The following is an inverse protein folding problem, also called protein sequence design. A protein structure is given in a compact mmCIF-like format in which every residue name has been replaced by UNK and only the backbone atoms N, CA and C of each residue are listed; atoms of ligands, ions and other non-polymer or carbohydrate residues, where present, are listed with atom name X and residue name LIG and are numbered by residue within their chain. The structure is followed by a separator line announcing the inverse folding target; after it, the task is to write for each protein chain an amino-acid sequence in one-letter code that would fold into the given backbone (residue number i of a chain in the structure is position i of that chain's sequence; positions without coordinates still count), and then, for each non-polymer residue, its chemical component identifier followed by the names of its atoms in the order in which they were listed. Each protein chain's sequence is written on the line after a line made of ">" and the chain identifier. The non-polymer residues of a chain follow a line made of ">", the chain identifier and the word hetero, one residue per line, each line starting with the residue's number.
data_IF_018294641899
#
_entry.id   IF_018294641899
#
_cell.length_a   1.000
_cell.length_b   1.000
_cell.length_c   1.000
_cell.angle_alpha   90.00
_cell.angle_beta   90.00
_cell.angle_gamma   90.00
#
_symmetry.space_group_name_H-M   'P 1'
#
loop_
_entity.id
_entity.type
_entity.pdbx_description
1 polymer ?
2 non-polymer ?
3 water ?
#
# COMPACT_ATOMS: atom_id res chain seq x y z
N UNK A 6 -9.62 -31.72 -7.98
CA UNK A 6 -9.01 -31.56 -9.38
C UNK A 6 -9.54 -30.23 -9.93
N UNK A 7 -10.80 -30.16 -10.35
CA UNK A 7 -11.42 -28.80 -10.61
C UNK A 7 -11.44 -27.88 -9.33
N UNK A 8 -11.75 -28.61 -8.20
CA UNK A 8 -11.75 -27.90 -6.79
C UNK A 8 -10.33 -27.44 -6.51
N UNK A 9 -9.34 -28.32 -6.67
CA UNK A 9 -7.97 -27.91 -6.45
C UNK A 9 -7.53 -26.73 -7.32
N UNK A 10 -7.92 -26.73 -8.58
CA UNK A 10 -7.52 -25.64 -9.47
C UNK A 10 -8.18 -24.32 -9.02
N UNK A 11 -9.42 -24.38 -8.56
CA UNK A 11 -10.10 -23.19 -8.06
C UNK A 11 -9.44 -22.68 -6.77
N UNK A 12 -9.06 -23.59 -5.87
CA UNK A 12 -8.36 -23.16 -4.67
C UNK A 12 -7.06 -22.42 -5.04
N UNK A 13 -6.30 -23.00 -5.98
CA UNK A 13 -5.07 -22.32 -6.41
C UNK A 13 -5.35 -20.93 -6.97
N UNK A 14 -6.39 -20.80 -7.79
CA UNK A 14 -6.76 -19.50 -8.34
C UNK A 14 -7.09 -18.49 -7.22
N UNK A 15 -7.89 -18.92 -6.24
CA UNK A 15 -8.21 -18.01 -5.14
C UNK A 15 -6.95 -17.63 -4.35
N UNK A 16 -6.03 -18.58 -4.15
CA UNK A 16 -4.77 -18.23 -3.51
C UNK A 16 -3.99 -17.17 -4.32
N UNK A 17 -4.02 -17.27 -5.65
CA UNK A 17 -3.38 -16.23 -6.47
C UNK A 17 -4.05 -14.86 -6.27
N UNK A 18 -5.38 -14.85 -6.23
CA UNK A 18 -6.10 -13.60 -5.95
C UNK A 18 -5.65 -13.03 -4.59
N UNK A 19 -5.55 -13.91 -3.58
CA UNK A 19 -5.16 -13.45 -2.25
C UNK A 19 -3.75 -12.84 -2.24
N UNK A 20 -2.81 -13.51 -2.92
CA UNK A 20 -1.43 -13.03 -3.04
C UNK A 20 -1.39 -11.67 -3.75
N UNK A 21 -2.08 -11.57 -4.89
CA UNK A 21 -2.10 -10.32 -5.64
C UNK A 21 -2.73 -9.20 -4.81
N UNK A 22 -3.71 -9.54 -3.97
CA UNK A 22 -4.32 -8.53 -3.11
C UNK A 22 -3.32 -8.02 -2.07
N UNK A 23 -2.47 -8.91 -1.53
CA UNK A 23 -1.44 -8.45 -0.60
C UNK A 23 -0.39 -7.58 -1.30
N UNK A 24 -0.05 -7.89 -2.55
CA UNK A 24 0.85 -7.00 -3.27
C UNK A 24 0.23 -5.59 -3.39
N UNK A 25 -1.08 -5.56 -3.66
CA UNK A 25 -1.80 -4.29 -3.73
C UNK A 25 -1.83 -3.59 -2.36
N UNK A 26 -2.06 -4.35 -1.28
CA UNK A 26 -2.00 -3.79 0.07
C UNK A 26 -0.63 -3.15 0.33
N UNK A 27 0.45 -3.86 -0.02
CA UNK A 27 1.78 -3.31 0.24
C UNK A 27 2.00 -2.02 -0.57
N UNK A 28 1.51 -1.98 -1.81
CA UNK A 28 1.58 -0.76 -2.61
C UNK A 28 0.81 0.38 -1.93
N UNK A 29 -0.40 0.10 -1.45
CA UNK A 29 -1.19 1.15 -0.81
C UNK A 29 -0.55 1.63 0.51
N UNK A 30 0.13 0.74 1.24
CA UNK A 30 0.87 1.21 2.40
C UNK A 30 1.99 2.19 1.97
N UNK A 31 2.66 1.90 0.86
CA UNK A 31 3.67 2.82 0.34
C UNK A 31 3.04 4.16 -0.07
N UNK A 32 1.85 4.12 -0.68
CA UNK A 32 1.15 5.36 -1.02
C UNK A 32 0.89 6.20 0.25
N UNK A 33 0.37 5.56 1.29
CA UNK A 33 0.08 6.28 2.53
C UNK A 33 1.36 6.91 3.10
N UNK A 34 2.44 6.11 3.16
CA UNK A 34 3.68 6.59 3.76
C UNK A 34 4.28 7.76 2.98
N UNK A 35 4.29 7.64 1.65
CA UNK A 35 4.83 8.72 0.82
C UNK A 35 3.99 9.99 0.94
N UNK A 36 2.67 9.86 0.91
CA UNK A 36 1.87 11.08 1.05
C UNK A 36 2.04 11.70 2.42
N UNK A 37 2.23 10.89 3.46
CA UNK A 37 2.45 11.45 4.78
C UNK A 37 3.76 12.26 4.81
N UNK A 38 4.82 11.71 4.18
CA UNK A 38 6.08 12.45 4.12
C UNK A 38 5.88 13.77 3.36
N UNK A 39 5.14 13.76 2.25
CA UNK A 39 4.92 15.01 1.50
C UNK A 39 4.13 16.01 2.37
N UNK A 40 3.12 15.51 3.07
CA UNK A 40 2.30 16.37 3.91
C UNK A 40 3.15 16.99 5.04
N UNK A 41 3.96 16.17 5.69
CA UNK A 41 4.84 16.66 6.76
C UNK A 41 5.86 17.66 6.23
N UNK A 42 6.38 17.45 5.03
CA UNK A 42 7.29 18.43 4.42
C UNK A 42 6.63 19.80 4.31
N UNK A 43 5.41 19.84 3.75
CA UNK A 43 4.72 21.12 3.62
C UNK A 43 4.48 21.78 4.97
N UNK A 44 4.10 20.98 5.94
CA UNK A 44 3.89 21.48 7.28
C UNK A 44 5.20 22.01 7.91
N UNK A 45 6.32 21.33 7.66
CA UNK A 45 7.61 21.79 8.16
C UNK A 45 7.99 23.14 7.58
N UNK A 46 7.61 23.42 6.35
CA UNK A 46 7.93 24.69 5.74
C UNK A 46 7.10 25.85 6.34
N UNK A 47 5.93 25.55 6.88
CA UNK A 47 5.01 26.55 7.40
C UNK A 47 5.12 26.77 8.91
N UNK A 48 5.22 25.68 9.66
CA UNK A 48 5.23 25.75 11.11
C UNK A 48 6.64 25.98 11.65
N UNK A 49 7.73 25.80 10.93
CA UNK A 49 9.14 25.98 11.39
C UNK A 49 9.70 26.88 10.36
X LIG B 1 -9.52 -7.62 -3.97
#
# INVERSE_FOLDING_TARGET
>A
GGSNKSDLAALVSLVESVRHEQQQLRNLCEMILEQQQRAKEFGENLYFQ
>B hetero
1 NA NA
#
